data_IF_778551062707
#
_entry.id   IF_778551062707
#
_cell.length_a   1.000
_cell.length_b   1.000
_cell.length_c   1.000
_cell.angle_alpha   90.00
_cell.angle_beta   90.00
_cell.angle_gamma   90.00
#
_symmetry.space_group_name_H-M   'P 1'
#
loop_
_entity.id
_entity.type
_entity.pdbx_description
1 polymer ?
#
# COMPACT_ATOMS: atom_id res chain seq x y z
N UNK A 1 -3.67 -34.14 -9.13
CA UNK A 1 -4.10 -35.41 -7.66
C UNK A 1 -2.73 -34.94 -7.07
N UNK A 2 -2.19 -34.54 -5.75
CA UNK A 2 -3.70 -34.00 -5.35
C UNK A 2 -2.19 -32.88 -4.07
N UNK A 3 -2.17 -31.51 -4.29
CA UNK A 3 -1.54 -30.80 -3.24
C UNK A 3 -2.60 -29.84 -2.83
N UNK A 4 -3.39 -30.59 -1.96
CA UNK A 4 -5.14 -29.93 -1.26
C UNK A 4 -4.80 -30.92 -0.47
N UNK A 5 -4.01 -31.61 0.75
CA UNK A 5 -4.58 -32.38 1.96
C UNK A 5 -4.34 -31.69 2.68
N UNK A 6 -5.57 -30.83 3.32
CA UNK A 6 -5.67 -30.19 4.61
C UNK A 6 -4.69 -29.82 6.02
N UNK A 7 -3.30 -29.41 5.65
CA UNK A 7 -2.21 -28.75 6.32
C UNK A 7 -2.91 -27.59 6.82
N UNK A 8 -3.55 -27.05 7.48
CA UNK A 8 -3.63 -25.66 8.10
C UNK A 8 -2.38 -25.31 9.04
N UNK A 9 -1.88 -24.00 8.79
CA UNK A 9 -0.55 -23.66 9.12
C UNK A 9 -0.61 -24.07 10.82
N UNK A 10 0.00 -24.84 11.63
CA UNK A 10 -0.24 -25.15 12.94
C UNK A 10 -0.76 -23.84 13.99
N UNK A 11 -1.77 -23.66 14.50
CA UNK A 11 -2.36 -23.03 14.90
C UNK A 11 -1.66 -22.30 15.85
N UNK A 12 -0.75 -20.94 16.13
CA UNK A 12 0.11 -20.54 16.74
C UNK A 12 1.18 -20.43 16.35
N UNK A 13 1.65 -20.56 15.20
CA UNK A 13 3.00 -20.02 13.93
C UNK A 13 2.62 -18.13 13.86
N UNK A 14 2.79 -17.63 14.61
CA UNK A 14 2.76 -16.28 14.15
C UNK A 14 4.46 -16.18 13.60
N UNK A 15 4.17 -16.40 12.72
CA UNK A 15 5.35 -16.02 11.59
C UNK A 15 5.69 -14.74 11.73
N UNK A 16 6.92 -14.40 12.59
CA UNK A 16 7.51 -13.04 12.53
C UNK A 16 8.26 -12.24 11.01
N UNK A 17 7.17 -10.90 10.62
CA UNK A 17 7.32 -10.53 9.35
C UNK A 17 9.04 -10.11 9.25
N UNK A 18 9.64 -10.15 8.01
CA UNK A 18 11.31 -9.21 8.31
C UNK A 18 11.48 -9.17 6.68
N UNK A 19 10.73 -8.35 6.79
CA UNK A 19 10.74 -7.80 5.01
C UNK A 19 11.70 -6.72 4.91
N UNK A 20 11.36 -5.58 5.75
CA UNK A 20 12.34 -4.24 6.31
C UNK A 20 13.57 -4.72 6.63
N UNK A 21 14.31 -6.00 7.42
CA UNK A 21 15.43 -5.93 8.32
C UNK A 21 15.76 -5.25 9.20
N UNK A 22 14.39 -4.17 9.90
CA UNK A 22 14.84 -3.20 10.71
C UNK A 22 13.21 -3.59 11.59
N UNK A 23 13.56 -4.39 12.96
CA UNK A 23 12.90 -4.48 13.87
C UNK A 23 11.55 -3.67 14.20
N UNK A 24 11.44 -2.15 14.06
CA UNK A 24 10.70 -1.78 14.22
C UNK A 24 9.81 -1.17 12.92
N UNK A 25 10.38 -1.21 11.94
CA UNK A 25 9.85 -0.86 10.35
C UNK A 25 8.81 -2.69 10.34
N UNK A 26 9.24 -3.74 10.76
CA UNK A 26 8.78 -4.76 10.32
C UNK A 26 7.43 -5.18 11.75
N UNK A 27 7.77 -4.61 12.44
CA UNK A 27 6.70 -4.64 13.73
C UNK A 27 5.65 -3.43 13.29
N UNK A 28 5.93 -2.25 12.52
CA UNK A 28 4.75 -1.34 11.64
C UNK A 28 3.98 -2.09 10.79
N UNK A 29 4.65 -3.07 9.65
CA UNK A 29 4.35 -3.55 8.63
C UNK A 29 3.91 -4.95 9.32
N UNK A 30 3.70 -5.24 10.28
CA UNK A 30 3.12 -6.68 10.82
C UNK A 30 1.75 -6.27 11.43
N UNK A 31 1.50 -5.04 12.08
CA UNK A 31 0.63 -4.67 12.51
C UNK A 31 -0.81 -3.72 11.66
N UNK A 32 -0.04 -2.98 10.32
CA UNK A 32 -0.68 -2.34 9.61
C UNK A 32 -0.79 -2.77 7.82
N UNK A 33 -2.27 -2.64 7.66
CA UNK A 33 -2.38 -3.13 6.17
C UNK A 33 -2.07 -2.34 5.64
N UNK A 34 -2.04 -0.85 5.79
CA UNK A 34 -1.80 0.60 5.47
C UNK A 34 -0.29 0.75 4.63
N UNK A 35 0.55 0.33 5.97
CA UNK A 35 1.76 0.49 6.13
C UNK A 35 2.59 -0.78 4.92
N UNK A 36 2.00 -1.92 5.02
CA UNK A 36 2.21 -3.11 4.35
C UNK A 36 1.86 -2.96 2.53
N UNK A 37 0.66 -2.16 2.21
CA UNK A 37 0.15 -2.10 0.62
C UNK A 37 1.21 -0.93 0.11
N UNK A 38 1.71 0.38 1.23
CA UNK A 38 2.65 1.27 1.20
C UNK A 38 3.96 0.92 0.74
N UNK A 39 4.38 -0.42 1.63
CA UNK A 39 5.70 -1.04 1.38
C UNK A 39 5.80 -1.76 -0.25
N UNK A 40 4.55 -1.99 -0.42
CA UNK A 40 4.66 -2.99 -1.66
C UNK A 40 4.55 -2.02 -2.82
N UNK A 41 4.02 -1.20 -2.90
CA UNK A 41 3.83 0.59 -4.16
C UNK A 41 5.13 0.45 -4.19
N UNK A 42 5.99 0.77 -3.19
CA UNK A 42 7.16 0.98 -3.44
C UNK A 42 8.33 0.20 -3.48
N UNK A 43 7.91 -0.52 -3.50
CA UNK A 43 9.02 -1.95 -4.08
C UNK A 43 8.96 -1.84 -5.72
N UNK A 44 9.58 -0.48 -6.16
CA UNK A 44 9.75 -0.28 -7.71
C UNK A 44 11.01 -0.31 -8.48
N UNK A 45 11.87 -1.34 -8.79
CA UNK A 45 13.27 -0.41 -9.23
C UNK A 45 14.00 -0.04 -7.57
N UNK A 46 13.70 -0.63 -6.34
CA UNK A 46 14.55 -0.68 -5.34
C UNK A 46 15.06 -1.72 -4.65
N UNK A 47 15.91 -2.11 -3.99
CA UNK A 47 16.10 -2.99 -2.82
C UNK A 47 14.90 -3.50 -1.84
N UNK A 48 14.01 -4.51 -1.92
CA UNK A 48 13.09 -5.04 -0.98
C UNK A 48 13.08 -4.35 0.80
N UNK A 49 14.16 -4.14 1.03
CA UNK A 49 14.61 -3.79 2.89
C UNK A 49 14.04 -2.19 2.44
N UNK A 50 15.14 -1.80 1.81
CA UNK A 50 14.19 -0.26 1.62
C UNK A 50 13.18 0.15 1.26
N UNK A 51 12.26 -0.26 0.24
CA UNK A 51 10.98 -0.41 0.00
C UNK A 51 10.18 -0.10 1.29
N UNK A 52 10.63 -1.41 1.80
CA UNK A 52 9.89 -1.69 3.43
C UNK A 52 9.93 -1.11 4.61
N UNK A 53 11.02 -0.71 4.69
CA UNK A 53 11.42 0.57 4.98
C UNK A 53 10.77 1.69 5.31
N UNK A 54 10.39 2.21 3.91
CA UNK A 54 9.79 3.33 3.84
C UNK A 54 8.84 3.60 4.31
N UNK A 55 7.70 2.69 4.45
CA UNK A 55 6.76 3.00 5.61
C UNK A 55 6.89 3.76 6.79
N UNK A 56 8.09 2.41 7.66
CA UNK A 56 8.08 3.23 8.76
C UNK A 56 8.92 4.71 8.96
N UNK A 57 9.82 5.15 7.76
CA UNK A 57 10.32 6.64 7.46
C UNK A 57 9.19 7.66 7.07
N UNK A 58 7.87 7.29 6.38
CA UNK A 58 7.12 7.77 6.31
C UNK A 58 6.22 8.37 8.05
N UNK A 59 6.05 7.53 8.35
CA UNK A 59 5.14 7.18 9.88
C UNK A 59 6.10 8.96 11.00
N UNK A 60 7.27 8.26 10.79
CA UNK A 60 8.32 9.24 12.00
C UNK A 60 8.33 10.62 10.91
N UNK A 61 8.40 10.44 9.77
CA UNK A 61 8.67 11.98 9.51
C UNK A 61 7.37 12.88 9.96
N UNK A 62 6.24 12.23 9.84
CA UNK A 62 4.72 12.53 9.73
C UNK A 62 4.41 12.86 11.67
N UNK A 63 5.31 12.19 12.10
CA UNK A 63 5.39 12.14 13.55
C UNK A 63 4.19 11.76 14.62
N UNK A 64 3.92 10.45 13.92
CA UNK A 64 2.51 8.80 13.71
C UNK A 64 3.32 7.88 14.42
N UNK A 65 2.63 6.59 14.75
CA UNK A 65 2.73 5.49 15.14
C UNK A 65 2.31 4.99 14.19
N UNK A 66 1.56 5.42 13.03
CA UNK A 66 1.16 4.59 12.03
C UNK A 66 1.23 5.24 10.98
N UNK A 67 0.72 4.50 9.62
CA UNK A 67 0.39 5.56 8.58
C UNK A 67 -1.23 5.55 8.68
N UNK A 68 -2.18 7.04 8.15
CA UNK A 68 -3.83 7.37 8.29
C UNK A 68 -3.94 7.51 6.92
N UNK A 69 -4.74 6.59 6.25
CA UNK A 69 -5.29 6.91 5.24
C UNK A 69 -5.91 8.52 4.94
N UNK A 70 -6.98 8.92 5.61
CA UNK A 70 -7.24 10.33 5.46
C UNK A 70 -6.13 10.83 5.90
N UNK A 71 -5.28 11.20 6.66
CA UNK A 71 -4.44 11.98 6.40
C UNK A 71 -3.55 12.32 5.43
N UNK A 72 -3.11 10.73 4.83
CA UNK A 72 -1.83 11.18 4.05
C UNK A 72 -2.90 11.33 2.83
N UNK A 73 -4.25 11.21 2.44
CA UNK A 73 -4.86 11.47 1.30
C UNK A 73 -5.47 12.97 1.39
N UNK A 74 -5.51 13.81 2.36
CA UNK A 74 -5.51 15.07 2.71
C UNK A 74 -4.65 16.19 2.90
N UNK A 75 -3.25 15.42 3.23
CA UNK A 75 -1.98 16.30 3.04
C UNK A 75 -1.75 16.85 1.71
N UNK A 76 -1.43 17.85 1.99
CA UNK A 76 -0.31 19.27 1.39
C UNK A 76 0.33 18.27 -0.35
N UNK A 77 -0.35 18.26 -1.68
CA UNK A 77 0.31 17.41 -2.38
C UNK A 77 1.47 17.77 -2.79
N UNK A 78 2.04 19.22 -2.49
CA UNK A 78 3.78 19.97 -2.82
C UNK A 78 4.22 19.50 -1.37
N UNK A 79 3.81 19.85 -0.31
CA UNK A 79 4.65 19.27 0.79
C UNK A 79 4.79 17.39 1.00
N UNK A 80 4.00 16.62 0.75
CA UNK A 80 4.28 15.55 0.89
C UNK A 80 5.24 14.89 0.36
N UNK A 81 5.62 15.40 -1.32
CA UNK A 81 6.43 14.57 -2.05
C UNK A 81 7.86 15.93 -1.11
N UNK A 82 7.90 16.68 -1.12
CA UNK A 82 9.26 17.15 -0.26
C UNK A 82 9.68 16.56 1.43
N UNK A 83 8.39 16.09 2.05
CA UNK A 83 8.77 15.07 3.01
C UNK A 83 9.58 13.73 3.02
N UNK A 84 8.79 12.99 1.40
CA UNK A 84 9.51 11.96 1.08
C UNK A 84 10.80 11.98 0.31
N UNK A 85 11.23 13.70 -0.06
CA UNK A 85 12.67 13.63 -0.77
C UNK A 85 13.32 14.04 0.50
N UNK A 86 13.15 14.23 1.97
CA UNK A 86 14.36 14.83 2.87
C UNK A 86 15.10 13.32 3.37
N UNK A 87 16.40 13.84 3.27
CA UNK A 87 17.87 12.95 2.88
C UNK A 87 17.72 12.25 4.73
N UNK A 88 17.90 11.42 4.12
CA UNK A 88 17.50 9.93 3.16
C UNK A 88 16.52 9.93 2.29
N UNK A 89 16.67 9.85 1.29
CA UNK A 89 15.29 9.59 0.95
C UNK A 89 14.55 8.28 0.51
N UNK A 90 13.29 8.35 0.91
CA UNK A 90 12.30 7.29 1.30
C UNK A 90 12.24 6.59 -0.39
N UNK A 91 12.61 7.12 -1.66
CA UNK A 91 13.07 6.38 -2.75
C UNK A 91 13.77 6.74 -3.34
N UNK A 92 14.38 6.30 -5.07
CA UNK A 92 14.80 7.16 -5.63
C UNK A 92 14.34 7.79 -5.97
N UNK A 93 12.89 7.74 -6.36
CA UNK A 93 11.65 8.75 -7.34
C UNK A 93 10.57 9.18 -6.21
N UNK A 94 11.05 9.79 -4.93
CA UNK A 94 10.25 10.11 -4.47
C UNK A 94 8.81 11.13 -4.57
N UNK A 95 9.12 11.95 -5.44
CA UNK A 95 7.72 12.71 -5.96
C UNK A 95 6.88 11.79 -6.40
N UNK A 96 7.17 10.98 -7.51
CA UNK A 96 6.48 10.41 -8.37
C UNK A 96 6.22 9.27 -7.53
N UNK A 97 6.51 8.29 -6.31
CA UNK A 97 6.07 7.81 -5.35
C UNK A 97 5.10 8.41 -4.16
N UNK A 98 5.10 9.39 -3.97
CA UNK A 98 4.42 9.96 -2.72
C UNK A 98 3.06 10.42 -3.52
N UNK A 99 2.70 10.85 -4.66
CA UNK A 99 1.70 11.08 -5.51
C UNK A 99 1.17 9.34 -5.98
N UNK A 100 1.81 8.77 -6.06
CA UNK A 100 0.98 6.98 -5.87
C UNK A 100 0.36 7.09 -4.41
N UNK A 101 1.04 6.88 -3.39
CA UNK A 101 1.06 6.96 -2.58
C UNK A 101 -0.79 7.54 -1.93
N UNK A 102 -0.70 9.12 -1.83
CA UNK A 102 -1.66 10.03 -1.93
C UNK A 102 -3.02 9.06 -2.68
N UNK A 103 -2.69 9.01 -4.16
CA UNK A 103 -3.73 8.15 -4.76
C UNK A 103 -4.07 6.84 -4.18
N UNK A 104 -2.96 5.88 -3.84
CA UNK A 104 -3.70 4.92 -3.23
C UNK A 104 -4.79 5.59 -1.80
N UNK A 105 -4.29 6.11 -0.73
CA UNK A 105 -4.79 6.57 -0.12
C UNK A 105 -6.33 7.30 -0.21
N UNK A 106 -6.43 8.25 -1.23
CA UNK A 106 -7.68 8.71 -1.51
C UNK A 106 -8.89 7.88 -2.18
N UNK A 107 -8.43 6.66 -2.79
CA UNK A 107 -8.83 5.58 -3.34
C UNK A 107 -9.63 5.07 -2.01
N UNK A 108 -8.49 4.35 -0.96
CA UNK A 108 -9.11 3.81 0.43
C UNK A 108 -10.32 4.80 1.04
N UNK A 109 -10.65 5.68 1.14
CA UNK A 109 -10.77 6.68 1.98
C UNK A 109 -12.15 6.96 1.01
N UNK A 110 -12.45 6.50 -0.11
CA UNK A 110 -13.56 7.39 -1.51
C UNK A 110 -14.48 6.35 -0.49
N UNK A 111 -16.04 6.87 -0.52
CA UNK A 111 -16.80 6.36 0.42
C UNK A 111 -17.59 5.00 -0.94
N UNK A 112 -17.04 4.01 -0.99
CA UNK A 112 -17.57 2.63 -2.23
C UNK A 112 -19.11 2.60 -1.93
N UNK A 113 -19.25 3.41 -3.02
CA UNK A 113 -20.98 3.13 -3.68
C UNK A 113 -21.13 2.20 -4.66
N UNK A 114 -19.44 2.20 -5.43
CA UNK A 114 -19.69 1.16 -6.43
C UNK A 114 -19.58 -0.09 -5.82
N UNK A 115 -20.76 -1.10 -6.31
CA UNK A 115 -20.36 -2.22 -6.21
C UNK A 115 -19.45 -3.06 -7.17
N UNK A 116 -18.24 -3.47 -7.07
CA UNK A 116 -17.36 -3.93 -8.05
C UNK A 116 -17.99 -5.47 -8.24
N UNK A 117 -18.26 -5.44 -9.55
CA UNK A 117 -18.69 -6.65 -10.09
C UNK A 117 -17.97 -8.09 -9.92
N UNK A 118 -18.51 -8.91 -9.19
CA UNK A 118 -17.53 -10.15 -8.79
C UNK A 118 -16.90 -10.12 -9.54
N UNK A 119 -15.57 -10.64 -9.82
CA UNK A 119 -14.04 -10.95 -10.42
C UNK A 119 -14.79 -11.81 -11.37
N UNK A 120 -14.68 -11.99 -12.85
CA UNK A 120 -15.09 -12.92 -13.70
C UNK A 120 -16.84 -12.41 -14.05
N UNK A 121 -17.07 -11.54 -13.42
CA UNK A 121 -18.84 -11.08 -14.22
C UNK A 121 -18.28 -10.94 -15.56
N UNK A 122 -19.36 -11.35 -16.70
CA UNK A 122 -19.12 -10.65 -18.37
C UNK A 122 -19.82 -9.59 -18.14
N UNK A 123 -18.91 -8.48 -18.69
CA UNK A 123 -19.97 -6.62 -19.10
C UNK A 123 -20.85 -6.92 -19.97
N UNK A 124 -22.24 -5.99 -19.17
CA UNK A 124 -23.46 -5.90 -20.11
C UNK A 124 -22.93 -5.65 -21.33
N UNK A 125 -23.44 -6.05 -22.01
CA UNK A 125 -23.55 -5.77 -23.91
C UNK A 125 -23.86 -4.18 -24.00
N UNK A 126 -22.21 -3.76 -25.02
CA UNK A 126 -22.53 -2.72 -25.10
C UNK A 126 -23.74 -2.09 -26.21
N UNK A 127 -24.60 -0.90 -26.11
CA UNK A 127 -25.17 0.17 -26.41
C UNK A 127 -25.49 -0.19 -27.64
N UNK A 128 -26.37 -0.58 -28.30
CA UNK A 128 -26.78 -1.09 -29.84
C UNK A 128 -26.55 0.78 -30.46
N UNK A 129 -25.88 0.96 -31.44
CA UNK A 129 -25.86 1.74 -31.81
C UNK A 129 -26.54 1.63 -33.35
N UNK A 130 -28.31 2.18 -32.96
CA UNK A 130 -29.26 2.59 -33.41
C UNK A 130 -28.52 4.04 -34.62
N UNK A 131 -28.34 3.74 -35.75
CA UNK A 131 -27.96 4.68 -36.65
C UNK A 131 -29.28 4.99 -36.98
N UNK A 132 -30.01 6.36 -36.60
CA UNK A 132 -30.39 6.94 -37.52
C UNK A 132 -30.09 8.61 -37.92
#
# INVERSE_FOLDING_TARGET
MIWYRGGGYPPGMDATLRLAQQPEADALLARSPLALLTGMLLDQQVPMEWAFTGPYTIARRMGADDLDAHEIAAYDPERFPELLSEKPAVHRYPGSMAKRIQQLCQYLVEPTTATRPPCGATPPPAPNSSSG
#
